data_IF_810909771962
#
_entry.id   IF_810909771962
#
_cell.length_a   1.000
_cell.length_b   1.000
_cell.length_c   1.000
_cell.angle_alpha   90.00
_cell.angle_beta   90.00
_cell.angle_gamma   90.00
#
_symmetry.space_group_name_H-M   'P 1'
#
loop_
_entity.id
_entity.type
_entity.pdbx_description
1 polymer ?
#
# COMPACT_ATOMS: atom_id res chain seq x y z
N UNK A 1 18.17 -10.25 -0.34
CA UNK A 1 18.21 -9.42 -1.41
C UNK A 1 18.27 -8.08 -1.28
N UNK A 2 18.87 -7.21 -1.85
CA UNK A 2 18.77 -5.66 -1.91
C UNK A 2 17.47 -4.78 -1.99
N UNK A 3 17.19 -3.87 -1.24
CA UNK A 3 15.98 -2.82 -1.87
C UNK A 3 16.01 -2.15 -3.02
N UNK A 4 14.79 -2.49 -3.50
CA UNK A 4 14.62 -1.78 -5.04
C UNK A 4 14.54 -0.10 -5.11
N UNK A 5 15.39 0.17 -5.83
CA UNK A 5 15.05 2.27 -6.25
C UNK A 5 13.49 2.32 -6.19
N UNK A 6 13.48 3.98 -5.80
CA UNK A 6 11.53 4.01 -5.68
C UNK A 6 10.94 3.61 -6.84
N UNK A 7 11.51 4.31 -8.03
CA UNK A 7 11.00 3.86 -9.35
C UNK A 7 10.49 2.25 -9.59
N UNK A 8 10.96 1.84 -9.34
CA UNK A 8 11.16 -0.23 -9.19
C UNK A 8 10.49 -0.37 -8.66
N UNK A 9 9.92 -0.17 -7.43
CA UNK A 9 9.06 0.02 -6.57
C UNK A 9 7.67 0.17 -6.97
N UNK A 10 7.51 1.78 -7.28
CA UNK A 10 6.31 2.12 -8.06
C UNK A 10 5.53 1.40 -9.05
N UNK A 11 6.73 0.62 -9.77
CA UNK A 11 6.13 -0.02 -11.21
C UNK A 11 5.45 -1.29 -10.80
N UNK A 12 6.44 -1.68 -9.75
CA UNK A 12 5.77 -2.96 -9.25
C UNK A 12 4.41 -3.09 -8.19
N UNK A 13 3.92 -1.66 -7.63
CA UNK A 13 2.88 -1.84 -7.07
C UNK A 13 1.52 -1.53 -7.98
N UNK A 14 2.28 -0.69 -8.77
CA UNK A 14 0.88 -0.45 -9.82
C UNK A 14 0.57 -1.56 -10.67
N UNK A 15 1.61 -2.52 -11.15
CA UNK A 15 0.98 -4.06 -11.46
C UNK A 15 0.78 -4.84 -10.95
N UNK A 16 0.34 -4.64 -9.19
CA UNK A 16 0.73 -6.00 -8.09
C UNK A 16 -0.73 -6.14 -8.40
N UNK A 17 -1.21 -7.33 -7.82
CA UNK A 17 -3.17 -7.76 -7.55
C UNK A 17 -3.30 -7.38 -6.14
N UNK A 18 -2.38 -7.23 -5.42
CA UNK A 18 -2.44 -6.63 -3.72
C UNK A 18 -1.34 -6.80 -3.16
N UNK A 19 -0.64 -5.80 -2.12
CA UNK A 19 0.11 -5.20 -1.89
C UNK A 19 0.25 -5.41 -0.24
N UNK A 20 0.61 -5.87 0.24
CA UNK A 20 0.87 -6.02 1.78
C UNK A 20 2.24 -5.57 2.44
N UNK A 21 1.97 -4.81 3.02
CA UNK A 21 2.70 -3.42 3.69
C UNK A 21 2.22 -2.91 5.41
N UNK A 22 3.47 -2.71 5.70
CA UNK A 22 3.01 -2.03 7.28
C UNK A 22 3.88 -0.20 6.95
N UNK A 23 3.97 0.03 5.72
CA UNK A 23 4.61 1.79 5.65
C UNK A 23 3.63 2.40 4.64
N UNK A 24 3.44 3.16 6.28
CA UNK A 24 2.45 4.66 5.95
C UNK A 24 2.85 5.08 4.49
N UNK A 25 3.61 5.24 3.77
CA UNK A 25 3.90 5.94 2.35
C UNK A 25 3.57 5.05 1.30
N UNK A 26 3.34 3.75 1.70
CA UNK A 26 3.05 2.60 0.60
C UNK A 26 1.59 2.53 0.28
N UNK A 27 1.10 2.59 1.64
CA UNK A 27 -0.25 2.86 1.84
C UNK A 27 -1.44 3.94 1.23
N UNK A 28 -0.26 5.28 1.02
CA UNK A 28 -0.83 6.37 0.06
C UNK A 28 -0.38 6.04 -1.11
N UNK A 29 0.87 5.44 -1.44
CA UNK A 29 1.43 5.46 -2.71
C UNK A 29 0.50 4.48 -3.45
N UNK A 30 0.07 3.57 -3.01
CA UNK A 30 -1.17 2.13 -3.62
C UNK A 30 -2.20 2.62 -3.66
N UNK A 31 -2.72 3.75 -2.94
CA UNK A 31 -4.13 4.43 -3.31
C UNK A 31 -4.19 4.67 -4.39
N UNK A 32 -3.38 6.08 -4.09
CA UNK A 32 -3.30 6.76 -5.82
C UNK A 32 -2.88 6.31 -7.14
N UNK A 33 -2.46 4.66 -7.39
CA UNK A 33 -2.18 3.95 -8.01
C UNK A 33 -3.28 3.22 -8.22
N UNK A 34 -4.40 3.13 -7.48
CA UNK A 34 -5.35 2.04 -7.62
C UNK A 34 -5.21 1.24 -7.85
N UNK A 35 -4.36 0.51 -6.53
CA UNK A 35 -4.14 -0.87 -6.10
C UNK A 35 -4.47 -1.17 -5.45
N UNK A 36 -5.04 -2.38 -5.18
CA UNK A 36 -5.39 -2.81 -3.93
C UNK A 36 -4.45 -3.45 -2.37
N UNK A 37 -4.69 -2.83 -0.98
CA UNK A 37 -3.45 -2.58 -0.11
C UNK A 37 -4.41 -3.44 0.89
N UNK A 38 -3.11 -4.03 1.85
CA UNK A 38 -3.77 -5.17 2.98
C UNK A 38 -2.68 -4.35 4.45
N UNK A 39 -2.81 -3.79 4.98
CA UNK A 39 -1.82 -3.17 5.86
C UNK A 39 -1.96 -3.65 7.16
N UNK A 40 -0.62 -4.36 6.98
CA UNK A 40 0.11 -5.23 8.42
C UNK A 40 -0.11 -4.43 9.90
N UNK A 41 -1.11 -3.11 10.33
CA UNK A 41 -1.14 -2.50 11.46
C UNK A 41 -2.73 -2.59 11.82
N UNK A 42 -3.20 -2.29 13.22
CA UNK A 42 -3.81 -2.02 13.93
C UNK A 42 -4.73 -0.66 13.76
N UNK A 43 -3.87 0.01 13.31
CA UNK A 43 -3.92 1.65 12.72
C UNK A 43 -3.32 2.45 11.76
N UNK A 44 -3.94 2.89 11.31
CA UNK A 44 -3.58 3.98 10.29
C UNK A 44 -3.59 5.52 10.10
N UNK A 45 -3.02 5.89 9.76
CA UNK A 45 -2.98 7.59 9.59
C UNK A 45 -3.84 8.03 7.98
N UNK A 46 -3.95 6.93 7.61
CA UNK A 46 -4.57 7.28 6.20
C UNK A 46 -6.02 6.89 5.88
N UNK A 47 -6.56 7.43 6.96
CA UNK A 47 -8.09 6.86 7.14
C UNK A 47 -9.36 6.63 5.88
N UNK A 48 -8.93 7.95 4.77
CA UNK A 48 -9.42 7.53 3.76
C UNK A 48 -9.04 6.42 3.03
N UNK A 49 -8.03 5.96 2.87
CA UNK A 49 -8.10 4.45 1.79
C UNK A 49 -8.00 3.39 2.59
N UNK A 50 -9.17 3.49 3.99
CA UNK A 50 -9.55 1.94 4.66
C UNK A 50 -11.03 2.66 4.11
N UNK A 51 -11.93 3.97 4.04
CA UNK A 51 -13.21 3.94 3.90
C UNK A 51 -13.57 4.25 2.80
N UNK A 52 -12.22 4.03 1.63
CA UNK A 52 -12.81 3.79 0.26
C UNK A 52 -13.18 2.21 0.11
N UNK A 53 -12.52 1.42 0.72
CA UNK A 53 -11.95 0.12 0.49
C UNK A 53 -10.95 0.20 -0.54
N UNK A 54 -10.43 0.92 -0.43
CA UNK A 54 -8.86 0.83 -1.21
C UNK A 54 -7.56 -0.04 -0.64
N UNK A 55 -8.34 -0.14 0.58
CA UNK A 55 -7.02 -0.69 1.79
C UNK A 55 -7.83 -1.64 2.73
N UNK A 56 -7.41 -2.24 3.64
CA UNK A 56 -7.77 -2.97 4.63
C UNK A 56 -6.52 -3.39 5.61
N UNK A 57 -6.91 -3.11 7.00
CA UNK A 57 -5.83 -3.47 7.92
C UNK A 57 -6.05 -5.20 8.70
N UNK A 58 -5.07 -5.19 8.60
CA UNK A 58 -5.33 -7.14 8.46
C UNK A 58 -4.57 -7.49 9.99
N UNK A 59 -3.83 -6.62 10.93
CA UNK A 59 -2.96 -6.88 11.67
C UNK A 59 -2.64 -5.73 12.68
#
# INVERSE_FOLDING_TARGET
IKPLKYHEMLMLMKEAKIVFTDSGGIQKETFWLQTPCATLRDQTEWIETVDSGANVLVG
#
